data_IF_399662488729
#
_entry.id   IF_399662488729
#
_cell.length_a   1.000
_cell.length_b   1.000
_cell.length_c   1.000
_cell.angle_alpha   90.00
_cell.angle_beta   90.00
_cell.angle_gamma   90.00
#
_symmetry.space_group_name_H-M   'P 1'
#
loop_
_entity.id
_entity.type
_entity.pdbx_description
1 polymer ?
#
# COMPACT_ATOMS: atom_id res chain seq x y z
N UNK A 1 -21.17 -12.81 2.58
CA UNK A 1 -22.32 -11.56 2.25
C UNK A 1 -22.67 -11.91 0.64
N UNK A 2 -23.73 -12.25 0.44
CA UNK A 2 -24.40 -12.11 -1.50
C UNK A 2 -23.90 -10.25 -1.69
N UNK A 3 -23.47 -10.35 -3.03
CA UNK A 3 -23.70 -9.57 -3.31
C UNK A 3 -24.95 -9.05 -4.10
N UNK A 4 -24.97 -7.22 -3.65
CA UNK A 4 -26.28 -7.00 -3.93
C UNK A 4 -26.53 -6.05 -5.04
N UNK A 5 -26.97 -6.04 -5.92
CA UNK A 5 -27.80 -5.41 -7.05
C UNK A 5 -28.39 -5.09 -6.86
N UNK A 6 -28.38 -3.76 -7.04
CA UNK A 6 -30.34 -2.78 -7.51
C UNK A 6 -30.59 -2.51 -8.93
N UNK A 7 -31.91 -3.00 -8.95
CA UNK A 7 -32.21 -2.44 -10.51
C UNK A 7 -33.38 -1.57 -10.50
N UNK A 8 -32.81 -0.71 -11.70
CA UNK A 8 -33.66 0.42 -11.56
C UNK A 8 -34.49 0.60 -13.02
N UNK A 9 -35.53 0.08 -13.34
CA UNK A 9 -36.41 0.17 -13.85
C UNK A 9 -37.87 0.49 -14.28
N UNK A 10 -38.83 1.62 -14.88
CA UNK A 10 -39.91 1.71 -14.70
C UNK A 10 -40.83 0.39 -14.86
N UNK A 11 -40.17 -0.49 -15.91
CA UNK A 11 -41.44 -1.80 -16.59
C UNK A 11 -41.22 -3.26 -15.09
N UNK A 12 -42.44 -3.41 -14.57
CA UNK A 12 -41.91 -4.10 -13.77
C UNK A 12 -41.74 -5.50 -14.17
N UNK A 13 -42.06 -6.11 -15.63
CA UNK A 13 -41.66 -7.25 -16.23
C UNK A 13 -40.24 -6.85 -16.33
N UNK A 14 -39.25 -6.21 -16.68
CA UNK A 14 -37.89 -6.12 -16.82
C UNK A 14 -37.28 -6.42 -15.70
N UNK A 15 -37.81 -5.44 -14.64
CA UNK A 15 -37.31 -5.69 -13.11
C UNK A 15 -37.05 -6.85 -12.57
N UNK A 16 -38.48 -7.77 -12.37
CA UNK A 16 -38.96 -9.14 -12.24
C UNK A 16 -37.86 -10.26 -13.28
N UNK A 17 -37.85 -10.16 -14.74
CA UNK A 17 -36.83 -10.96 -14.93
C UNK A 17 -35.40 -10.45 -15.22
N UNK A 18 -34.75 -9.42 -14.81
CA UNK A 18 -33.42 -8.94 -14.71
C UNK A 18 -32.88 -10.00 -13.03
N UNK A 19 -34.19 -9.48 -12.06
CA UNK A 19 -33.98 -10.05 -10.65
C UNK A 19 -33.64 -11.47 -10.77
N UNK A 20 -34.52 -12.10 -11.38
CA UNK A 20 -34.79 -13.63 -11.05
C UNK A 20 -33.14 -13.97 -11.88
N UNK A 21 -32.98 -13.81 -13.30
CA UNK A 21 -31.73 -13.79 -13.56
C UNK A 21 -30.43 -13.80 -12.48
N UNK A 22 -30.69 -12.90 -12.00
CA UNK A 22 -29.52 -12.38 -10.79
C UNK A 22 -29.65 -13.22 -9.74
N UNK A 23 -30.73 -13.71 -8.94
CA UNK A 23 -30.91 -14.19 -7.81
C UNK A 23 -30.68 -15.61 -8.40
N UNK A 24 -30.97 -16.53 -9.90
CA UNK A 24 -30.26 -17.71 -9.59
C UNK A 24 -28.87 -18.26 -9.60
N UNK A 25 -28.17 -16.87 -9.99
CA UNK A 25 -26.73 -16.55 -10.13
C UNK A 25 -26.39 -16.12 -8.67
N UNK A 26 -27.41 -16.08 -7.55
CA UNK A 26 -26.50 -16.22 -6.20
C UNK A 26 -26.77 -14.42 -5.80
N UNK A 27 -26.95 -13.45 -6.41
CA UNK A 27 -26.71 -12.39 -5.96
C UNK A 27 -27.99 -11.99 -5.46
N UNK A 28 -28.16 -10.70 -4.10
CA UNK A 28 -29.37 -10.27 -3.15
C UNK A 28 -29.55 -8.97 -4.42
N UNK A 29 -31.19 -9.11 -4.94
CA UNK A 29 -31.66 -8.24 -5.27
C UNK A 29 -32.69 -7.18 -5.32
N UNK A 30 -32.32 -6.29 -5.13
CA UNK A 30 -33.11 -4.96 -4.51
C UNK A 30 -33.57 -4.25 -6.09
N UNK A 31 -35.05 -4.03 -5.93
CA UNK A 31 -35.48 -2.74 -7.32
C UNK A 31 -36.18 -1.74 -7.16
N UNK A 32 -35.99 -0.72 -8.04
CA UNK A 32 -36.65 0.69 -8.11
C UNK A 32 -37.32 1.08 -9.19
N UNK A 33 -38.14 1.75 -8.94
CA UNK A 33 -38.97 1.92 -10.11
C UNK A 33 -38.61 3.33 -10.51
N UNK A 34 -38.51 3.99 -10.28
CA UNK A 34 -37.60 5.63 -10.25
C UNK A 34 -36.94 5.95 -9.96
N UNK A 35 -36.64 7.30 -10.05
CA UNK A 35 -34.88 7.86 -9.49
C UNK A 35 -35.07 8.27 -8.32
N UNK A 36 -36.10 8.36 -7.56
CA UNK A 36 -36.87 8.55 -5.90
C UNK A 36 -36.34 7.52 -5.21
N UNK A 37 -37.21 5.94 -5.73
CA UNK A 37 -36.66 5.14 -5.10
C UNK A 37 -35.41 4.52 -5.21
N UNK A 38 -35.01 4.83 -5.92
CA UNK A 38 -33.76 4.12 -6.43
C UNK A 38 -32.27 5.12 -5.57
N UNK A 39 -32.73 6.35 -5.31
CA UNK A 39 -31.86 6.88 -4.81
C UNK A 39 -31.90 6.90 -3.04
N UNK A 40 -33.43 6.31 -2.56
CA UNK A 40 -33.47 6.68 -1.62
C UNK A 40 -33.07 4.62 -1.18
N UNK A 41 -32.61 4.11 -2.20
CA UNK A 41 -32.60 2.51 -1.67
C UNK A 41 -30.87 2.55 -1.78
N UNK A 42 -30.00 3.33 -2.57
CA UNK A 42 -28.70 3.91 -2.29
C UNK A 42 -28.48 4.46 -1.20
N UNK A 43 -29.01 5.11 -0.49
CA UNK A 43 -29.05 5.99 0.74
C UNK A 43 -29.09 4.82 2.30
N UNK A 44 -29.99 4.07 2.11
CA UNK A 44 -30.28 3.31 2.92
C UNK A 44 -29.33 2.44 3.34
N UNK A 45 -28.79 1.72 2.32
CA UNK A 45 -27.35 0.99 2.54
C UNK A 45 -27.27 1.24 0.76
N UNK A 46 -25.72 1.39 0.68
CA UNK A 46 -25.30 1.13 -0.44
C UNK A 46 -24.77 -0.44 -1.27
N UNK A 47 -25.48 -0.41 -2.70
CA UNK A 47 -25.03 -1.96 -3.42
C UNK A 47 -24.03 -2.13 -3.68
N UNK A 48 -23.68 -3.40 -3.76
CA UNK A 48 -22.58 -3.63 -4.63
C UNK A 48 -22.18 -3.00 -6.08
N UNK A 49 -23.69 -2.72 -7.05
CA UNK A 49 -23.44 -2.17 -8.15
C UNK A 49 -24.97 -1.98 -8.52
N UNK A 50 -25.33 -1.15 -9.65
CA UNK A 50 -26.79 -0.46 -9.70
C UNK A 50 -27.06 -1.43 -11.33
N UNK A 51 -27.89 -1.81 -11.70
CA UNK A 51 -28.03 -1.95 -13.45
C UNK A 51 -29.34 -0.49 -14.01
N UNK A 52 -29.54 0.15 -14.25
CA UNK A 52 -29.99 1.23 -14.71
C UNK A 52 -30.55 1.38 -16.05
N UNK A 53 -31.85 1.56 -16.18
CA UNK A 53 -32.51 1.89 -17.42
C UNK A 53 -32.24 3.61 -17.52
N UNK A 54 -31.94 3.29 -19.25
CA UNK A 54 -31.37 4.50 -19.92
C UNK A 54 -33.09 5.36 -19.65
N UNK A 55 -34.16 4.78 -19.87
CA UNK A 55 -35.60 5.97 -20.08
C UNK A 55 -36.55 5.41 -18.86
N UNK A 56 -36.33 5.95 -17.73
CA UNK A 56 -37.11 5.69 -16.77
C UNK A 56 -38.83 7.13 -17.00
N UNK A 57 -39.53 6.46 -17.18
CA UNK A 57 -40.74 6.96 -17.50
C UNK A 57 -41.65 7.22 -16.31
N UNK A 58 -42.15 8.58 -16.32
CA UNK A 58 -42.57 9.06 -14.84
C UNK A 58 -41.89 9.70 -14.01
N UNK A 59 -40.55 9.36 -14.15
CA UNK A 59 -39.64 9.52 -13.07
C UNK A 59 -38.83 11.28 -12.88
N UNK A 60 -38.49 11.71 -11.70
CA UNK A 60 -37.98 12.84 -11.52
C UNK A 60 -36.68 12.97 -12.55
N UNK A 61 -36.01 12.30 -12.71
CA UNK A 61 -34.49 12.13 -13.44
C UNK A 61 -35.05 11.05 -14.52
N UNK A 62 -34.20 11.11 -15.78
CA UNK A 62 -33.68 10.14 -16.25
C UNK A 62 -32.67 9.27 -15.95
N UNK A 63 -32.38 8.16 -17.02
CA UNK A 63 -31.49 7.49 -16.62
C UNK A 63 -29.83 8.01 -16.58
N UNK A 64 -29.91 9.12 -17.35
CA UNK A 64 -28.74 9.24 -17.82
C UNK A 64 -28.82 10.27 -16.33
N UNK A 65 -29.42 11.53 -16.08
CA UNK A 65 -29.40 12.27 -14.95
C UNK A 65 -29.54 11.24 -13.38
N UNK A 66 -29.82 10.41 -13.36
CA UNK A 66 -29.66 9.57 -12.09
C UNK A 66 -28.30 9.25 -11.91
N UNK A 67 -27.47 8.87 -13.42
CA UNK A 67 -26.35 8.29 -13.46
C UNK A 67 -25.49 9.32 -12.56
N UNK A 68 -25.66 10.61 -13.44
CA UNK A 68 -24.66 11.58 -12.96
C UNK A 68 -24.37 12.00 -11.31
N UNK A 69 -26.27 12.28 -10.50
CA UNK A 69 -26.12 12.13 -9.24
C UNK A 69 -25.80 10.77 -8.58
N UNK A 70 -26.16 9.59 -8.81
CA UNK A 70 -25.10 8.63 -8.54
C UNK A 70 -23.79 8.78 -8.48
N UNK A 71 -22.69 8.77 -9.52
CA UNK A 71 -21.48 9.39 -9.39
C UNK A 71 -20.91 10.40 -8.85
N UNK A 72 -22.02 11.46 -8.77
CA UNK A 72 -21.84 12.80 -7.91
C UNK A 72 -21.49 12.17 -6.39
N UNK A 73 -22.77 11.34 -5.87
CA UNK A 73 -22.64 10.95 -4.84
C UNK A 73 -21.61 10.28 -4.00
N UNK A 74 -21.47 8.77 -4.85
CA UNK A 74 -20.62 8.05 -5.11
C UNK A 74 -19.70 7.61 -6.18
N UNK A 75 -18.74 8.06 -6.45
CA UNK A 75 -17.60 7.88 -7.65
C UNK A 75 -17.38 6.30 -8.29
N UNK A 76 -17.35 5.65 -7.02
CA UNK A 76 -16.87 4.57 -6.96
C UNK A 76 -17.41 3.42 -7.33
N UNK A 77 -18.99 3.84 -6.89
CA UNK A 77 -20.39 2.88 -7.11
C UNK A 77 -20.36 2.19 -8.53
N UNK A 78 -20.08 0.65 -8.81
CA UNK A 78 -20.68 0.49 -10.32
C UNK A 78 -21.93 0.85 -10.78
N UNK A 79 -21.79 1.42 -12.19
CA UNK A 79 -23.68 1.75 -13.26
C UNK A 79 -23.24 0.42 -14.04
N UNK A 80 -24.55 -0.17 -14.43
CA UNK A 80 -24.16 -0.57 -15.78
C UNK A 80 -25.92 0.10 -16.39
N UNK A 81 -25.79 0.99 -17.36
CA UNK A 81 -26.75 1.21 -18.24
C UNK A 81 -27.14 -0.09 -18.87
N UNK A 82 -29.14 -0.04 -19.07
CA UNK A 82 -29.31 -1.12 -20.12
C UNK A 82 -30.48 -0.30 -21.14
N UNK A 83 -30.50 -0.22 -22.31
CA UNK A 83 -31.40 0.89 -23.44
C UNK A 83 -32.42 -0.27 -23.95
N UNK A 84 -33.29 0.03 -24.44
CA UNK A 84 -34.39 -0.60 -25.35
C UNK A 84 -33.84 -0.10 -26.42
N UNK A 85 -33.15 1.34 -26.89
CA UNK A 85 -33.08 2.05 -28.20
C UNK A 85 -31.73 1.99 -27.87
N UNK A 86 -30.86 1.28 -28.61
CA UNK A 86 -29.23 1.54 -28.71
C UNK A 86 -28.72 2.61 -29.94
N UNK A 87 -28.44 3.65 -29.46
CA UNK A 87 -28.10 4.82 -30.28
C UNK A 87 -26.70 5.51 -29.57
N UNK A 88 -25.63 4.56 -30.55
CA UNK A 88 -24.41 4.62 -29.69
C UNK A 88 -23.73 5.96 -29.29
N UNK A 89 -24.74 7.26 -29.54
CA UNK A 89 -24.35 8.13 -28.71
C UNK A 89 -24.59 8.45 -27.45
N UNK A 90 -25.92 7.47 -26.97
CA UNK A 90 -26.33 7.17 -25.96
C UNK A 90 -25.52 6.36 -25.33
N UNK A 91 -24.39 5.47 -25.42
CA UNK A 91 -23.81 4.17 -24.93
C UNK A 91 -22.46 5.13 -25.03
N UNK A 92 -21.99 6.00 -25.71
CA UNK A 92 -21.00 7.03 -25.41
C UNK A 92 -21.05 8.25 -24.70
N UNK A 93 -22.18 8.64 -24.17
CA UNK A 93 -22.37 9.30 -23.15
C UNK A 93 -22.66 8.52 -22.02
N UNK A 94 -23.16 7.93 -21.79
CA UNK A 94 -23.16 7.07 -20.38
C UNK A 94 -21.70 6.45 -20.11
N UNK A 95 -20.85 5.99 -20.95
CA UNK A 95 -19.14 5.81 -20.54
C UNK A 95 -18.69 7.23 -20.15
N UNK A 96 -18.82 8.03 -20.56
CA UNK A 96 -18.19 9.59 -20.53
C UNK A 96 -18.76 10.09 -18.82
N UNK A 97 -20.18 9.92 -18.84
CA UNK A 97 -20.62 10.19 -17.65
C UNK A 97 -20.43 8.98 -15.86
N UNK A 98 -19.24 8.05 -16.40
CA UNK A 98 -18.77 7.32 -15.60
C UNK A 98 -19.93 5.65 -15.53
N UNK A 99 -20.40 5.21 -16.56
CA UNK A 99 -21.53 3.80 -16.34
C UNK A 99 -20.30 3.12 -16.68
N UNK A 100 -20.30 1.81 -15.81
CA UNK A 100 -18.98 0.87 -16.65
C UNK A 100 -18.90 0.49 -17.81
N UNK A 101 -20.24 -0.43 -18.48
CA UNK A 101 -21.05 -0.22 -19.77
C UNK A 101 -22.39 -0.33 -19.72
N UNK A 102 -22.61 -0.51 -21.17
CA UNK A 102 -23.81 -0.30 -22.02
C UNK A 102 -24.04 -1.79 -22.38
N UNK A 103 -25.74 -1.79 -21.93
CA UNK A 103 -26.11 -2.97 -22.68
C UNK A 103 -27.82 -2.60 -23.52
N UNK A 104 -27.90 -3.25 -24.76
CA UNK A 104 -28.97 -2.85 -25.52
C UNK A 104 -29.78 -3.80 -24.82
N UNK A 105 -31.35 -3.78 -24.73
CA UNK A 105 -32.31 -4.72 -25.06
C UNK A 105 -32.94 -5.26 -26.62
N UNK A 106 -33.04 -6.17 -26.69
CA UNK A 106 -33.04 -7.24 -25.92
C UNK A 106 -31.82 -7.92 -25.87
N UNK A 107 -31.42 -8.15 -24.11
CA UNK A 107 -30.13 -8.48 -24.43
C UNK A 107 -30.18 -10.38 -23.58
N UNK A 108 -29.50 -10.86 -24.19
CA UNK A 108 -29.38 -12.29 -23.29
C UNK A 108 -29.07 -12.61 -21.87
N UNK A 109 -29.32 -13.62 -21.30
CA UNK A 109 -28.89 -13.71 -19.74
C UNK A 109 -27.42 -13.58 -19.34
N UNK A 110 -26.96 -14.57 -20.11
CA UNK A 110 -25.73 -14.60 -19.83
C UNK A 110 -24.74 -13.67 -20.45
N UNK A 111 -24.95 -12.87 -20.98
CA UNK A 111 -24.30 -11.73 -21.36
C UNK A 111 -24.38 -10.64 -19.98
N UNK A 112 -25.62 -10.32 -19.69
CA UNK A 112 -26.13 -9.58 -18.21
C UNK A 112 -25.24 -9.98 -17.30
N UNK A 113 -25.21 -10.85 -17.20
CA UNK A 113 -24.53 -11.57 -15.74
C UNK A 113 -22.99 -11.69 -16.16
N UNK A 114 -22.38 -11.81 -17.13
CA UNK A 114 -21.08 -11.82 -17.54
C UNK A 114 -20.43 -10.99 -17.35
N UNK A 115 -21.11 -9.23 -17.45
CA UNK A 115 -20.89 -7.62 -17.33
C UNK A 115 -21.25 -7.68 -15.93
N UNK A 116 -21.70 -8.13 -15.18
CA UNK A 116 -22.40 -7.89 -13.33
C UNK A 116 -21.46 -8.78 -12.90
N UNK A 117 -21.09 -9.71 -13.08
CA UNK A 117 -19.42 -10.52 -12.26
C UNK A 117 -18.57 -9.60 -12.72
N UNK A 118 -17.97 -9.74 -13.79
CA UNK A 118 -16.81 -8.31 -13.86
C UNK A 118 -16.53 -7.00 -13.08
N UNK A 119 -18.00 -6.71 -13.47
CA UNK A 119 -18.10 -4.74 -12.60
C UNK A 119 -18.06 -5.40 -10.96
N UNK A 120 -18.67 -6.23 -10.20
CA UNK A 120 -18.58 -6.73 -9.27
C UNK A 120 -16.97 -6.93 -8.65
N UNK A 121 -16.61 -8.01 -9.37
CA UNK A 121 -15.47 -8.39 -8.80
C UNK A 121 -14.65 -6.95 -8.62
N UNK A 122 -14.57 -6.73 -10.20
CA UNK A 122 -13.62 -5.26 -10.12
C UNK A 122 -13.49 -4.27 -8.88
N UNK A 123 -14.98 -3.74 -8.59
CA UNK A 123 -15.11 -3.19 -7.27
C UNK A 123 -14.78 -3.82 -6.07
N UNK A 124 -14.97 -5.18 -6.12
CA UNK A 124 -14.60 -5.59 -4.30
C UNK A 124 -13.12 -5.62 -4.86
N UNK A 125 -12.54 -5.90 -5.88
CA UNK A 125 -10.76 -5.91 -5.62
C UNK A 125 -10.19 -4.29 -5.10
N UNK A 126 -10.98 -3.24 -5.96
CA UNK A 126 -10.90 -2.36 -5.44
C UNK A 126 -10.83 -1.64 -4.15
N UNK A 127 -12.02 -2.09 -3.47
CA UNK A 127 -12.47 -1.87 -2.36
C UNK A 127 -11.26 -3.16 -0.98
N UNK A 128 -11.67 -3.74 -1.71
CA UNK A 128 -10.17 -5.22 -0.40
C UNK A 128 -8.89 -4.24 -0.68
N UNK A 129 -8.49 -3.66 -2.26
CA UNK A 129 -7.10 -3.03 -1.84
C UNK A 129 -6.70 -1.82 -1.41
N UNK A 130 -8.38 -0.41 -1.39
CA UNK A 130 -8.13 0.39 -0.42
C UNK A 130 -8.44 0.02 0.76
N UNK A 131 -8.88 -0.98 1.61
CA UNK A 131 -8.99 -1.46 2.85
C UNK A 131 -7.31 -1.91 3.16
N UNK A 132 -7.06 -2.53 2.33
CA UNK A 132 -5.54 -2.97 2.68
C UNK A 132 -4.53 -1.95 2.81
N UNK A 133 -4.95 -0.72 1.98
CA UNK A 133 -4.24 0.16 2.57
C UNK A 133 -4.02 0.92 2.88
N UNK A 134 -4.94 1.15 3.46
CA UNK A 134 -5.44 1.48 4.84
C UNK A 134 -5.35 1.81 5.71
N UNK A 135 -5.54 0.01 6.32
CA UNK A 135 -4.75 -0.63 7.02
C UNK A 135 -3.36 -0.53 7.47
N UNK A 136 -2.42 -0.67 5.97
CA UNK A 136 -1.10 -0.78 6.10
C UNK A 136 -0.76 0.60 6.69
N UNK A 137 -1.55 1.60 5.92
CA UNK A 137 -0.98 3.02 6.22
C UNK A 137 -1.49 3.88 7.63
N UNK A 138 -2.29 3.42 8.47
CA UNK A 138 -2.53 3.42 10.03
C UNK A 138 -1.42 3.02 11.06
N UNK A 139 -0.61 1.64 10.21
CA UNK A 139 0.46 0.80 11.10
C UNK A 139 2.18 1.73 11.06
N UNK A 140 1.86 2.60 9.58
CA UNK A 140 3.42 2.46 9.20
C UNK A 140 3.77 4.66 9.42
N UNK A 141 3.47 4.84 10.59
CA UNK A 141 4.03 6.22 10.58
C UNK A 141 5.00 6.31 11.91
N UNK A 142 6.10 7.06 12.02
CA UNK A 142 7.01 6.90 13.47
C UNK A 142 6.26 7.47 14.26
N UNK A 143 6.03 6.35 15.40
CA UNK A 143 5.44 7.18 16.69
C UNK A 143 6.69 7.79 17.54
N UNK A 144 6.01 8.82 18.40
CA UNK A 144 6.80 9.33 19.33
C UNK A 144 6.41 10.64 18.96
N UNK A 145 6.42 11.42 20.26
CA UNK A 145 6.10 12.78 20.33
C UNK A 145 7.61 13.88 20.60
N UNK A 146 8.73 13.25 20.89
CA UNK A 146 10.05 13.78 21.04
C UNK A 146 10.11 14.57 19.64
N UNK A 147 11.02 15.76 20.32
CA UNK A 147 11.62 16.80 19.18
C UNK A 147 11.92 16.39 18.29
N UNK A 148 13.02 15.37 18.01
CA UNK A 148 14.00 14.44 17.42
C UNK A 148 13.03 13.98 16.37
N UNK A 149 12.04 13.16 16.68
CA UNK A 149 11.13 12.33 15.90
C UNK A 149 10.37 13.46 15.24
N UNK A 150 10.59 14.37 15.52
CA UNK A 150 8.76 15.42 15.19
C UNK A 150 9.79 16.43 14.05
N UNK A 151 11.07 16.76 14.48
CA UNK A 151 11.77 16.97 13.06
C UNK A 151 12.42 16.69 11.86
N UNK A 152 12.28 14.85 12.46
CA UNK A 152 12.93 14.07 11.05
C UNK A 152 11.41 14.06 10.82
N UNK A 153 10.22 14.17 10.78
CA UNK A 153 8.54 14.21 10.53
C UNK A 153 8.50 15.22 9.44
N UNK A 154 8.96 16.14 9.93
CA UNK A 154 8.99 17.24 9.36
C UNK A 154 9.85 17.54 8.22
N UNK A 155 10.92 17.19 8.16
CA UNK A 155 12.28 16.91 7.10
C UNK A 155 11.54 15.95 6.08
N UNK A 156 10.67 14.13 6.34
CA UNK A 156 10.12 13.72 5.87
C UNK A 156 8.86 14.35 5.03
N UNK A 157 8.02 15.17 5.27
CA UNK A 157 6.84 15.87 4.86
C UNK A 157 7.47 16.70 3.84
N UNK A 158 8.47 17.14 3.99
CA UNK A 158 8.63 18.79 3.33
C UNK A 158 9.43 18.05 1.66
N UNK A 159 9.94 16.85 2.03
CA UNK A 159 10.95 16.03 0.98
C UNK A 159 10.32 14.98 -0.22
N UNK A 160 8.91 14.83 0.49
CA UNK A 160 8.35 13.78 0.37
C UNK A 160 7.55 14.17 -1.64
N UNK A 161 6.97 15.37 -1.45
CA UNK A 161 6.80 15.95 -2.99
C UNK A 161 7.43 16.10 -3.91
N UNK A 162 8.90 16.58 -3.79
CA UNK A 162 10.36 16.95 -4.44
C UNK A 162 10.76 16.18 -5.62
N UNK A 163 10.49 14.15 -5.25
CA UNK A 163 11.14 13.60 -6.27
C UNK A 163 12.20 12.92 -5.61
N UNK A 164 13.28 14.24 -4.95
CA UNK A 164 14.24 13.55 -5.02
C UNK A 164 14.95 12.27 -4.25
N UNK A 165 15.82 11.73 -4.45
CA UNK A 165 16.39 10.81 -4.02
C UNK A 165 16.91 10.90 -2.48
N UNK A 166 16.61 9.84 -1.32
CA UNK A 166 16.63 10.17 -0.15
C UNK A 166 17.68 8.87 0.16
N UNK A 167 18.79 9.19 1.39
CA UNK A 167 19.17 8.25 1.62
C UNK A 167 19.36 7.86 3.24
N UNK A 168 18.24 7.72 3.78
CA UNK A 168 17.82 7.75 5.09
C UNK A 168 19.03 6.21 6.27
N UNK A 169 19.59 6.93 7.46
CA UNK A 169 20.79 6.62 7.69
C UNK A 169 19.86 6.36 9.44
N UNK A 170 20.66 5.57 10.03
CA UNK A 170 20.31 5.22 11.63
C UNK A 170 20.06 3.70 11.85
N UNK A 171 20.56 3.40 13.17
CA UNK A 171 20.78 1.83 13.59
C UNK A 171 19.74 1.20 13.61
N UNK A 172 19.59 -0.37 13.44
CA UNK A 172 18.95 -1.12 13.11
C UNK A 172 17.48 -0.81 13.74
N UNK A 173 16.52 -1.07 13.69
CA UNK A 173 15.34 -1.08 14.06
C UNK A 173 14.47 -0.10 14.39
N UNK A 174 15.50 1.30 13.87
CA UNK A 174 14.76 3.09 14.07
C UNK A 174 13.51 3.04 13.43
N UNK A 175 12.92 2.39 12.39
CA UNK A 175 12.11 2.83 11.46
C UNK A 175 12.48 3.35 10.14
N UNK A 176 13.47 2.69 9.62
CA UNK A 176 14.13 3.49 8.28
C UNK A 176 12.81 3.16 6.98
N UNK A 177 12.93 1.26 6.75
CA UNK A 177 11.47 1.31 6.29
C UNK A 177 10.26 2.53 6.22
N UNK A 178 9.59 2.59 7.49
CA UNK A 178 8.20 3.39 7.85
C UNK A 178 8.95 5.01 7.07
N UNK A 179 9.98 5.49 7.41
CA UNK A 179 10.30 6.74 7.12
C UNK A 179 10.10 6.65 5.73
N UNK A 180 10.61 5.39 4.78
CA UNK A 180 10.81 5.55 3.39
C UNK A 180 9.41 5.38 2.60
N UNK A 181 8.20 4.75 3.53
CA UNK A 181 6.91 4.34 3.37
C UNK A 181 6.03 5.67 3.46
N UNK A 182 6.32 6.46 3.93
CA UNK A 182 5.92 7.81 4.38
C UNK A 182 5.95 8.93 3.68
N UNK A 183 7.48 8.81 3.26
CA UNK A 183 7.34 9.47 1.75
C UNK A 183 6.80 9.28 0.72
N UNK A 184 6.99 7.78 0.60
CA UNK A 184 6.24 7.43 -0.70
C UNK A 184 4.97 7.89 -0.43
N UNK A 185 3.70 7.68 0.41
CA UNK A 185 2.48 7.99 1.04
C UNK A 185 2.06 9.64 0.75
N UNK A 186 3.15 10.25 1.11
CA UNK A 186 3.60 12.04 1.17
C UNK A 186 3.60 12.21 -0.30
N UNK A 187 4.09 11.66 -1.16
CA UNK A 187 4.56 11.92 -2.69
C UNK A 187 3.44 12.10 -3.51
N UNK A 188 3.54 12.62 -4.91
CA UNK A 188 2.54 12.44 -5.99
C UNK A 188 2.72 10.76 -6.77
N UNK A 189 3.39 10.42 -5.92
CA UNK A 189 3.80 8.73 -5.89
C UNK A 189 2.73 7.80 -5.20
N UNK A 190 2.13 8.28 -4.58
CA UNK A 190 1.23 7.82 -3.19
C UNK A 190 0.69 6.63 -3.66
N UNK A 191 -0.12 6.53 -4.58
CA UNK A 191 -1.16 5.67 -5.39
C UNK A 191 -0.10 4.59 -6.50
N UNK A 192 1.18 5.16 -6.81
CA UNK A 192 2.29 3.89 -7.54
C UNK A 192 2.60 2.82 -6.79
N UNK A 193 3.09 1.93 -7.28
CA UNK A 193 3.73 0.93 -6.95
C UNK A 193 4.78 1.40 -5.28
N UNK A 194 4.92 0.78 -4.51
CA UNK A 194 6.26 0.73 -3.62
C UNK A 194 6.88 -0.02 -3.61
N UNK A 195 7.99 -0.78 -4.23
CA UNK A 195 8.69 -1.96 -3.96
C UNK A 195 9.86 -1.88 -2.71
N UNK A 196 10.08 -2.88 -2.35
CA UNK A 196 11.09 -3.37 -1.46
C UNK A 196 11.89 -3.77 -1.29
N UNK A 197 13.27 -3.60 -1.69
CA UNK A 197 14.33 -4.31 -1.86
C UNK A 197 15.42 -4.52 -0.92
N UNK A 198 15.79 -5.58 0.11
CA UNK A 198 15.96 -6.16 0.80
C UNK A 198 17.47 -6.67 0.77
N UNK A 199 18.93 -5.91 0.96
CA UNK A 199 19.66 -6.33 0.16
C UNK A 199 20.38 -7.39 1.32
N UNK A 200 19.90 -7.42 2.80
CA UNK A 200 20.82 -8.15 3.41
C UNK A 200 19.50 -9.75 3.59
N UNK A 201 18.68 -9.59 3.01
CA UNK A 201 17.61 -11.07 2.74
C UNK A 201 18.00 -12.07 1.46
N UNK A 202 18.16 -11.33 0.85
CA UNK A 202 18.58 -12.04 -0.99
C UNK A 202 20.13 -12.61 -1.11
N UNK A 203 20.59 -14.00 -1.48
CA UNK A 203 21.75 -14.35 -1.68
C UNK A 203 22.42 -13.48 -2.90
N UNK A 204 23.48 -13.30 -2.82
CA UNK A 204 24.41 -11.95 -4.03
C UNK A 204 23.89 -12.47 -5.50
N UNK A 205 23.81 -13.94 -5.72
CA UNK A 205 23.62 -14.14 -6.90
C UNK A 205 22.41 -13.81 -6.99
N UNK A 206 21.42 -14.04 -6.26
CA UNK A 206 20.19 -13.93 -6.77
C UNK A 206 19.60 -12.42 -6.70
N UNK A 207 20.14 -11.69 -6.09
CA UNK A 207 20.00 -10.05 -5.95
C UNK A 207 20.24 -9.31 -7.01
N UNK A 208 20.82 -9.83 -8.14
CA UNK A 208 20.31 -9.08 -9.82
C UNK A 208 19.54 -9.43 -10.14
N UNK A 209 19.02 -10.70 -10.51
CA UNK A 209 18.02 -11.18 -10.96
C UNK A 209 16.73 -10.91 -10.84
N UNK A 210 16.66 -10.81 -9.13
CA UNK A 210 15.63 -10.26 -9.05
C UNK A 210 15.07 -9.06 -8.84
N UNK A 211 16.26 -8.08 -8.76
CA UNK A 211 16.15 -6.43 -9.20
C UNK A 211 15.79 -6.05 -10.84
N UNK A 212 16.90 -6.49 -11.55
CA UNK A 212 17.06 -6.76 -12.95
C UNK A 212 15.90 -7.60 -13.60
N UNK A 213 15.58 -8.85 -13.34
CA UNK A 213 14.85 -9.52 -14.26
C UNK A 213 15.94 -10.21 -14.38
N UNK A 214 15.91 -11.00 -15.13
CA UNK A 214 16.20 -12.06 -16.60
C UNK A 214 15.69 -12.11 -17.73
N UNK A 215 16.91 -12.43 -19.07
CA UNK A 215 16.17 -12.96 -20.49
C UNK A 215 16.95 -13.78 -20.87
N UNK A 216 16.33 -15.40 -20.50
CA UNK A 216 16.81 -16.48 -21.01
C UNK A 216 16.15 -17.56 -21.69
N UNK A 217 17.01 -17.88 -22.92
CA UNK A 217 16.25 -19.16 -23.78
C UNK A 217 14.57 -18.19 -24.44
N UNK A 218 14.90 -16.58 -24.50
CA UNK A 218 13.62 -16.11 -25.01
C UNK A 218 12.37 -15.53 -24.35
N UNK A 219 12.33 -16.52 -22.62
CA UNK A 219 11.76 -15.92 -21.97
C UNK A 219 12.26 -14.90 -21.28
N UNK A 220 11.57 -13.86 -21.24
CA UNK A 220 11.48 -12.34 -20.36
C UNK A 220 10.98 -12.73 -19.10
N UNK A 221 11.90 -12.72 -17.79
CA UNK A 221 11.08 -12.32 -16.44
C UNK A 221 11.44 -10.88 -15.67
N UNK A 222 10.09 -10.28 -15.46
CA UNK A 222 10.37 -8.99 -15.14
C UNK A 222 10.98 -8.71 -13.81
N UNK A 223 11.57 -7.95 -13.29
CA UNK A 223 12.27 -7.72 -11.93
C UNK A 223 11.59 -6.63 -11.53
N UNK A 224 12.12 -6.64 -10.11
CA UNK A 224 11.66 -5.59 -9.40
C UNK A 224 11.51 -3.89 -9.59
N UNK A 225 12.35 -3.85 -10.31
CA UNK A 225 12.76 -2.43 -11.26
C UNK A 225 11.99 -2.37 -11.92
N UNK A 226 11.45 -3.26 -12.58
CA UNK A 226 10.11 -3.30 -13.53
C UNK A 226 8.48 -3.16 -12.95
N UNK A 227 8.52 -3.61 -11.88
CA UNK A 227 7.50 -3.86 -11.06
C UNK A 227 7.70 -2.78 -10.04
N UNK A 228 8.50 -1.52 -9.80
CA UNK A 228 8.29 -0.39 -9.20
C UNK A 228 8.22 0.91 -10.73
N UNK A 229 8.07 0.73 -11.59
CA UNK A 229 7.92 1.42 -12.57
C UNK A 229 7.16 2.65 -12.63
N UNK A 230 6.23 3.61 -12.52
CA UNK A 230 6.17 4.69 -12.32
C UNK A 230 5.49 5.39 -10.86
N UNK A 231 6.56 4.10 -10.07
CA UNK A 231 6.29 4.49 -8.39
C UNK A 231 7.45 4.68 -8.23
N UNK A 232 8.26 3.79 -6.78
CA UNK A 232 9.20 4.19 -5.40
C UNK A 232 9.72 2.57 -5.32
N UNK A 233 11.41 2.58 -5.29
CA UNK A 233 12.02 1.60 -5.10
C UNK A 233 12.73 1.78 -3.72
N UNK A 234 12.80 0.99 -2.85
CA UNK A 234 13.14 1.28 -1.36
C UNK A 234 14.55 0.36 -1.39
N UNK A 235 15.62 0.74 -1.37
CA UNK A 235 16.72 0.07 -1.32
C UNK A 235 17.30 -0.20 0.21
N UNK A 236 16.75 -1.06 1.16
CA UNK A 236 17.07 -1.10 2.55
C UNK A 236 18.22 -2.08 2.44
N UNK A 237 19.18 -1.53 3.61
CA UNK A 237 20.60 -2.26 3.95
C UNK A 237 21.74 -2.10 2.51
N UNK A 238 21.51 -0.70 2.06
CA UNK A 238 22.19 -0.71 0.87
C UNK A 238 23.57 -0.85 0.43
N UNK A 239 24.33 -0.87 1.22
CA UNK A 239 25.43 -0.85 2.32
C UNK A 239 26.01 -2.87 2.54
N UNK A 240 25.21 -3.82 1.88
CA UNK A 240 25.53 -5.16 1.79
C UNK A 240 25.24 -5.32 0.64
N UNK A 241 25.00 -4.79 -0.81
CA UNK A 241 25.12 -4.75 -2.08
C UNK A 241 26.14 -4.76 -2.71
N UNK A 242 26.66 -6.04 -3.47
CA UNK A 242 27.83 -6.73 -3.91
C UNK A 242 27.81 -5.31 -4.71
N UNK A 243 29.24 -5.39 -5.12
CA UNK A 243 30.12 -4.26 -5.88
C UNK A 243 29.75 -4.09 -7.38
N UNK A 244 29.01 -5.47 -7.78
CA UNK A 244 28.46 -5.40 -8.98
C UNK A 244 27.44 -4.76 -9.49
N UNK A 245 26.43 -5.64 -8.17
CA UNK A 245 24.88 -4.73 -8.30
C UNK A 245 25.00 -2.98 -8.13
N UNK A 246 25.66 -2.62 -7.35
CA UNK A 246 26.37 -1.13 -6.59
C UNK A 246 26.34 -1.07 -8.43
N UNK A 247 27.25 -1.09 -8.94
CA UNK A 247 27.39 -0.39 -10.39
C UNK A 247 26.17 -0.57 -11.36
N UNK A 248 25.32 -1.58 -11.52
CA UNK A 248 24.48 -1.42 -12.16
C UNK A 248 22.98 -0.78 -11.99
N UNK A 249 22.82 -0.79 -10.65
CA UNK A 249 22.52 0.53 -9.94
C UNK A 249 22.62 1.73 -9.93
N UNK A 250 23.79 2.83 -9.75
CA UNK A 250 24.22 3.80 -10.38
C UNK A 250 23.54 4.32 -11.73
N UNK A 251 23.86 2.94 -12.69
CA UNK A 251 23.47 2.94 -14.30
C UNK A 251 21.70 3.44 -14.47
N UNK A 252 20.96 2.74 -13.70
CA UNK A 252 20.02 3.15 -13.56
C UNK A 252 19.34 4.43 -12.92
N UNK A 253 20.03 4.53 -12.04
CA UNK A 253 20.01 5.86 -11.36
C UNK A 253 20.45 7.04 -12.63
N UNK A 254 21.16 7.07 -13.39
CA UNK A 254 21.91 8.05 -14.18
C UNK A 254 20.79 8.00 -15.75
N UNK A 255 20.76 6.67 -16.12
CA UNK A 255 20.31 6.36 -17.65
C UNK A 255 19.16 6.57 -17.48
N UNK A 256 18.11 5.90 -16.12
CA UNK A 256 16.84 5.64 -16.48
C UNK A 256 16.42 4.12 -17.00
N UNK A 257 17.45 3.38 -17.59
CA UNK A 257 17.80 2.06 -17.94
C UNK A 257 18.80 1.44 -17.58
N UNK A 258 18.32 -0.23 -18.00
CA UNK A 258 19.28 -1.38 -17.85
C UNK A 258 19.03 -1.93 -18.58
N UNK A 259 19.64 -3.29 -18.57
CA UNK A 259 19.23 -4.89 -19.52
C UNK A 259 19.24 -5.55 -18.11
N UNK A 260 18.27 -6.87 -18.63
CA UNK A 260 17.49 -7.61 -17.76
C UNK A 260 19.04 -8.48 -17.97
N UNK A 261 19.03 -9.76 -16.57
CA UNK A 261 20.06 -10.31 -16.84
C UNK A 261 20.42 -12.03 -17.83
N UNK A 262 21.39 -11.64 -18.70
CA UNK A 262 20.95 -12.46 -20.04
C UNK A 262 20.78 -11.43 -21.27
N UNK A 263 19.67 -10.58 -20.76
CA UNK A 263 19.36 -9.76 -21.96
C UNK A 263 20.13 -8.88 -22.87
N UNK A 264 19.72 -8.24 -24.22
CA UNK A 264 20.29 -7.57 -24.89
C UNK A 264 19.51 -6.22 -25.03
N UNK A 265 18.25 -6.00 -24.92
CA UNK A 265 17.51 -5.16 -24.91
C UNK A 265 17.29 -4.39 -23.97
N UNK A 266 17.65 -2.69 -23.79
CA UNK A 266 17.51 -1.85 -22.82
C UNK A 266 15.89 -1.78 -22.04
N UNK A 267 15.90 -1.59 -21.17
CA UNK A 267 14.54 -1.57 -20.26
C UNK A 267 14.96 -0.22 -19.77
N UNK A 268 13.34 0.44 -20.27
CA UNK A 268 13.45 2.00 -19.47
C UNK A 268 12.59 2.06 -18.31
N UNK A 269 13.09 2.86 -17.43
CA UNK A 269 11.77 2.82 -16.08
C UNK A 269 11.97 3.88 -15.23
N UNK A 270 11.07 4.91 -15.42
CA UNK A 270 10.97 5.62 -14.18
C UNK A 270 10.74 5.63 -12.50
N UNK A 271 11.65 5.31 -11.85
CA UNK A 271 11.39 5.00 -11.04
C UNK A 271 12.19 5.88 -9.32
N UNK A 272 11.20 6.68 -8.85
CA UNK A 272 12.49 7.30 -7.55
C UNK A 272 12.61 6.04 -6.45
N UNK A 273 14.11 6.61 -6.53
CA UNK A 273 15.08 5.59 -5.30
C UNK A 273 14.63 6.42 -4.01
N UNK A 274 14.53 5.39 -2.97
CA UNK A 274 14.97 5.44 -1.34
C UNK A 274 15.98 4.57 -1.34
N UNK A 275 16.77 4.75 -0.15
CA UNK A 275 17.54 3.89 0.16
C UNK A 275 17.67 4.13 1.85
N UNK A 276 18.44 2.91 2.43
CA UNK A 276 18.76 2.93 3.91
C UNK A 276 19.87 1.80 4.00
N UNK A 277 20.58 2.60 5.15
CA UNK A 277 21.44 1.89 5.51
C UNK A 277 21.74 1.55 7.62
N UNK A 278 22.11 0.79 7.69
CA UNK A 278 22.31 1.06 9.41
C UNK A 278 24.19 1.38 9.42
N UNK A 279 24.94 1.15 8.32
CA UNK A 279 26.18 0.89 8.18
C UNK A 279 26.72 2.38 7.67
N UNK A 280 27.70 2.86 8.46
CA UNK A 280 28.80 4.41 8.21
C UNK A 280 29.44 3.95 6.72
N UNK A 281 28.53 4.77 5.18
CA UNK A 281 28.91 4.37 4.44
C UNK A 281 30.61 5.05 3.59
N UNK A 282 31.05 6.02 4.50
CA UNK A 282 31.96 6.42 4.57
C UNK A 282 33.47 5.60 5.00
N UNK A 283 33.33 4.96 5.87
CA UNK A 283 33.83 3.88 6.06
C UNK A 283 33.85 2.55 5.52
N UNK A 284 32.58 1.90 4.67
CA UNK A 284 32.71 0.98 3.89
C UNK A 284 33.01 1.52 2.31
N UNK A 285 33.19 2.70 2.20
CA UNK A 285 34.00 3.07 0.76
C UNK A 285 35.40 3.26 0.90
N UNK A 286 36.16 3.68 2.06
CA UNK A 286 37.25 3.91 2.70
C UNK A 286 37.95 2.36 2.56
N UNK A 287 36.83 1.24 3.14
CA UNK A 287 36.90 -0.53 3.03
C UNK A 287 37.24 -0.83 1.66
N UNK A 288 36.69 0.20 0.09
CA UNK A 288 36.45 -0.69 -0.86
C UNK A 288 34.95 -1.30 -1.01
N UNK A 289 34.35 -1.71 0.43
CA UNK A 289 33.22 -2.42 -0.16
C UNK A 289 31.71 -1.65 -0.94
N UNK A 290 31.92 -0.50 -0.80
CA UNK A 290 30.83 0.11 -1.70
C UNK A 290 31.52 1.66 -2.30
N UNK A 291 30.65 1.81 -3.37
CA UNK A 291 31.45 2.49 -4.47
C UNK A 291 31.29 3.95 -3.80
N UNK A 292 32.31 4.89 -3.92
CA UNK A 292 31.74 6.68 -3.70
C UNK A 292 30.79 7.26 -4.45
N UNK A 293 31.14 6.80 -6.17
CA UNK A 293 30.14 7.67 -7.01
C UNK A 293 28.89 7.03 -6.94
N UNK A 294 28.43 5.59 -6.24
CA UNK A 294 27.08 5.36 -6.33
C UNK A 294 26.27 6.30 -5.04
N UNK A 295 27.52 6.49 -3.86
CA UNK A 295 26.92 7.50 -2.20
C UNK A 295 27.01 9.28 -2.85
N UNK A 296 27.61 9.45 -3.60
CA UNK A 296 26.84 10.85 -4.11
C UNK A 296 25.66 10.78 -4.93
N UNK A 297 25.28 9.80 -6.03
CA UNK A 297 23.88 9.52 -6.28
C UNK A 297 23.18 9.51 -5.53
N UNK A 298 23.05 8.74 -4.56
CA UNK A 298 22.09 8.26 -3.57
C UNK A 298 21.87 9.74 -2.64
N UNK A 299 22.71 10.03 -2.22
CA UNK A 299 22.61 11.18 -0.93
C UNK A 299 22.74 12.51 -1.09
N UNK A 300 21.53 12.69 -2.13
CA UNK A 300 20.86 13.58 -2.53
C UNK A 300 20.34 14.93 -1.21
N UNK A 301 19.24 13.76 -0.32
CA UNK A 301 18.63 14.44 1.04
C UNK A 301 19.21 13.32 1.60
N UNK A 302 20.24 13.37 2.88
CA UNK A 302 20.34 12.96 3.63
C UNK A 302 19.04 12.99 5.11
N UNK A 303 18.51 11.85 5.46
CA UNK A 303 17.90 11.76 6.53
C UNK A 303 18.48 10.65 7.85
N UNK A 304 18.90 11.53 8.90
CA UNK A 304 19.51 10.28 9.62
C UNK A 304 17.91 10.12 10.64
N UNK A 305 17.87 8.91 11.33
CA UNK A 305 16.58 8.59 12.19
C UNK A 305 17.88 8.01 13.55
N UNK A 306 17.12 9.33 14.58
CA UNK A 306 17.48 9.11 15.83
C UNK A 306 17.46 7.56 16.61
N UNK A 307 18.52 7.26 17.24
CA UNK A 307 18.03 5.48 17.95
C UNK A 307 17.60 5.87 19.05
N UNK A 308 16.68 4.67 19.58
CA UNK A 308 15.52 4.87 20.29
C UNK A 308 16.06 5.34 22.12
N UNK A 309 17.44 5.43 22.20
CA UNK A 309 18.28 5.97 23.07
C UNK A 309 18.14 7.22 23.05
N UNK A 310 17.92 7.93 22.22
CA UNK A 310 18.31 9.51 22.03
C UNK A 310 16.90 9.70 22.26
N UNK A 311 15.83 8.95 22.41
CA UNK A 311 14.31 9.55 22.32
C UNK A 311 13.47 8.78 23.04
N UNK A 312 14.07 8.22 24.62
CA UNK A 312 13.93 7.80 25.22
C UNK A 312 12.58 8.36 26.20
N UNK A 313 12.10 9.70 25.75
CA UNK A 313 10.47 10.07 25.91
C UNK A 313 9.61 9.67 24.89
N UNK A 314 9.80 8.75 23.84
CA UNK A 314 8.79 7.87 23.09
C UNK A 314 9.07 6.89 23.45
N UNK A 315 9.48 5.95 24.26
CA UNK A 315 9.62 4.65 24.64
C UNK A 315 7.59 4.43 25.28
N UNK A 316 7.12 5.43 26.02
CA UNK A 316 6.24 4.43 26.71
C UNK A 316 4.80 4.57 25.56
N UNK A 317 4.82 5.46 25.08
CA UNK A 317 4.32 6.09 23.19
C UNK A 317 4.38 4.54 22.32
N UNK A 318 5.42 4.23 22.24
CA UNK A 318 5.65 2.79 21.54
C UNK A 318 5.16 1.61 22.21
N UNK A 319 5.09 1.51 23.40
CA UNK A 319 5.05 0.21 24.32
C UNK A 319 3.69 0.23 24.20
N UNK A 320 2.69 1.16 23.99
CA UNK A 320 1.35 1.19 23.98
C UNK A 320 0.62 0.78 22.74
N UNK A 321 1.38 1.78 21.60
CA UNK A 321 1.15 1.44 20.34
C UNK A 321 1.18 -0.04 20.04
N UNK A 322 2.39 -0.84 20.09
CA UNK A 322 2.38 -2.29 19.96
C UNK A 322 1.65 -3.02 20.86
N UNK A 323 1.32 -3.09 21.73
CA UNK A 323 0.43 -3.52 22.82
C UNK A 323 -0.94 -3.33 22.45
N UNK A 324 -1.52 -2.52 21.76
CA UNK A 324 -2.66 -2.74 20.84
C UNK A 324 -2.61 -3.07 20.20
N UNK A 325 -1.68 -2.82 19.51
CA UNK A 325 -1.55 -3.76 17.56
C UNK A 325 -1.58 -5.76 17.87
N UNK A 326 -0.75 -5.97 18.90
CA UNK A 326 -0.56 -7.25 19.46
C UNK A 326 -2.51 -7.57 20.41
N UNK A 327 -2.95 -6.78 21.01
CA UNK A 327 -4.56 -7.35 21.05
C UNK A 327 -4.91 -7.36 20.06
N UNK A 328 -5.33 -6.56 19.33
CA UNK A 328 -5.92 -6.43 17.99
C UNK A 328 -5.79 -7.46 17.12
N UNK A 329 -4.23 -7.82 16.61
CA UNK A 329 -3.89 -9.36 16.17
C UNK A 329 -4.45 -10.31 16.59
N UNK A 330 -4.67 -10.33 18.13
CA UNK A 330 -4.77 -11.64 18.73
C UNK A 330 -6.39 -12.11 19.30
N UNK A 331 -6.87 -10.85 18.85
CA UNK A 331 -8.69 -10.53 19.58
C UNK A 331 -8.91 -10.90 20.69
N UNK A 332 -8.05 -10.34 21.21
CA UNK A 332 -7.58 -9.92 22.87
C UNK A 332 -8.54 -8.70 23.30
N UNK A 333 -9.28 -8.61 24.15
CA UNK A 333 -9.69 -7.56 24.50
C UNK A 333 -8.48 -6.75 25.38
N UNK A 334 -7.94 -5.26 24.85
CA UNK A 334 -6.96 -4.52 25.56
C UNK A 334 -6.79 -4.66 27.33
N UNK A 335 -8.00 -4.37 27.81
CA UNK A 335 -8.15 -4.52 29.06
C UNK A 335 -7.43 -5.65 29.93
N UNK A 336 -7.44 -7.41 29.44
CA UNK A 336 -6.79 -8.06 29.69
C UNK A 336 -5.57 -8.57 29.72
N UNK A 337 -5.04 -7.72 28.89
CA UNK A 337 -3.41 -7.50 28.45
C UNK A 337 -2.94 -6.69 29.51
N UNK A 338 -3.21 -5.91 30.13
CA UNK A 338 -2.65 -4.92 31.40
C UNK A 338 -2.38 -6.17 33.16
N UNK A 339 -3.07 -7.12 33.04
CA UNK A 339 -2.69 -7.79 33.99
C UNK A 339 -1.24 -8.11 34.21
N UNK A 340 -0.74 -8.68 35.35
CA UNK A 340 0.30 -8.11 35.70
C UNK A 340 1.66 -9.69 34.95
N UNK A 341 0.90 -10.39 34.31
CA UNK A 341 1.79 -11.34 33.95
C UNK A 341 2.25 -10.98 32.27
N UNK A 342 0.75 -10.47 31.58
CA UNK A 342 1.60 -9.88 30.31
C UNK A 342 2.72 -9.14 30.46
N UNK A 343 2.39 -8.04 31.05
CA UNK A 343 3.34 -7.15 31.06
C UNK A 343 4.78 -7.35 31.14
N UNK A 344 5.51 -8.31 31.98
CA UNK A 344 6.31 -8.82 31.88
C UNK A 344 6.89 -9.74 30.58
N UNK A 345 5.61 -11.00 29.90
CA UNK A 345 5.63 -11.39 28.31
C UNK A 345 6.03 -10.20 26.92
N UNK A 346 5.40 -9.41 27.28
CA UNK A 346 5.27 -8.01 26.23
C UNK A 346 6.55 -7.46 26.50
N UNK A 347 7.35 -7.33 27.53
CA UNK A 347 8.27 -6.68 27.97
C UNK A 347 9.50 -7.27 26.83
N UNK A 348 9.57 -8.90 27.68
CA UNK A 348 10.29 -10.59 27.08
C UNK A 348 10.23 -10.57 25.87
N UNK A 349 8.84 -9.90 24.92
CA UNK A 349 8.96 -10.03 23.60
C UNK A 349 9.43 -9.22 22.68
N UNK A 350 8.90 -7.91 23.68
CA UNK A 350 9.84 -6.85 22.50
C UNK A 350 11.22 -6.48 23.05
N UNK A 351 12.14 -6.94 24.29
CA UNK A 351 13.11 -7.31 24.02
C UNK A 351 13.61 -7.81 23.35
N UNK A 352 13.32 -9.43 23.31
CA UNK A 352 13.44 -10.51 22.05
C UNK A 352 13.58 -9.53 20.94
N UNK A 353 12.79 -9.01 20.12
CA UNK A 353 12.35 -8.45 18.75
C UNK A 353 13.42 -7.16 18.95
N UNK A 354 13.72 -6.58 19.87
CA UNK A 354 15.03 -5.59 19.60
C UNK A 354 16.38 -6.09 19.88
N UNK A 355 16.43 -7.50 20.10
CA UNK A 355 17.37 -8.22 20.05
C UNK A 355 17.76 -8.94 18.65
N UNK A 356 16.67 -9.57 18.71
CA UNK A 356 16.45 -10.02 16.70
C UNK A 356 16.61 -9.08 15.91
N UNK A 357 16.07 -7.85 15.90
CA UNK A 357 16.72 -6.85 15.29
C UNK A 357 17.94 -5.81 15.15
N UNK A 358 18.92 -6.59 16.17
CA UNK A 358 20.36 -6.01 15.47
C UNK A 358 20.43 -5.12 17.15
N UNK A 359 19.76 -4.73 18.22
CA UNK A 359 19.82 -3.72 19.31
C UNK A 359 20.06 -4.82 20.29
N UNK A 360 21.68 -5.58 20.55
CA UNK A 360 22.34 -6.20 21.44
C UNK A 360 22.54 -5.40 22.79
N UNK A 361 21.80 -4.88 23.98
CA UNK A 361 21.98 -4.33 25.23
C UNK A 361 23.61 -4.53 25.54
N UNK A 362 24.49 -4.21 25.25
CA UNK A 362 25.67 -3.96 25.97
C UNK A 362 25.44 -3.46 27.34
N UNK A 363 25.06 -4.65 28.35
CA UNK A 363 25.01 -4.20 29.72
C UNK A 363 26.79 -4.27 30.14
N UNK A 364 27.13 -2.87 30.22
CA UNK A 364 28.42 -2.63 31.07
C UNK A 364 28.25 -3.47 32.74
N UNK A 365 29.22 -4.12 32.63
CA UNK A 365 29.07 -4.84 34.13
C UNK A 365 30.12 -3.73 34.76
N UNK A 366 29.88 -3.03 35.34
CA UNK A 366 30.78 -2.06 36.53
C UNK A 366 30.33 -2.68 37.98
N UNK A 367 30.11 -4.03 38.23
CA UNK A 367 30.50 -4.55 39.73
C UNK A 367 31.65 -4.62 40.48
N UNK A 368 31.27 -2.85 41.25
CA UNK A 368 32.28 -2.35 42.16
C UNK A 368 32.10 -3.41 43.57
N UNK A 369 32.69 -4.55 43.58
CA UNK A 369 32.90 -5.09 44.79
C UNK A 369 33.08 -3.81 46.15
N UNK A 370 32.21 -4.21 46.60
CA UNK A 370 31.98 -3.14 48.43
C UNK A 370 32.28 -4.81 49.14
N UNK A 371 33.38 -4.90 49.55
CA UNK A 371 34.61 -5.77 50.88
C UNK A 371 33.80 -5.28 52.46
N UNK A 372 32.62 -6.15 52.92
CA UNK A 372 32.60 -5.34 53.95
C UNK A 372 33.60 -5.73 54.86
N UNK A 373 33.77 -4.67 55.74
CA UNK A 373 35.31 -4.92 57.40
C UNK A 373 34.02 -4.75 58.12
N UNK A 374 33.58 -6.03 58.87
CA UNK A 374 33.38 -5.81 60.50
C UNK A 374 34.64 -4.66 61.51
N UNK A 375 34.20 -4.47 61.92
CA UNK A 375 34.76 -3.79 63.09
C UNK A 375 34.32 -3.90 64.36
N UNK A 376 33.87 -5.03 65.30
CA UNK A 376 34.10 -4.66 66.63
C UNK A 376 34.69 -3.79 67.36
N UNK A 377 34.19 -3.20 68.36
CA UNK A 377 34.04 -2.45 69.74
C UNK A 377 32.80 -1.42 70.30
#
# INVERSE_FOLDING_TARGET
>A
MALEVLVVDDEADIRELVSGVLEDEGYAVRTAADSTGALDAIDDRRPSMVLLDVWLQGSRLDGLQLLQEIKRRDPSLPVLLISGHGNLDTAVAAVREGAIDFIEKPFEAERLVYLVDRATETDRLKRENATLRQQIGQDEQLNGASVAINTVRATLKRVAPTGSRVLITGPGGVGKEIAARMIHLWSPRAKAPFIVVSAAMMSPERVEEELFGSELDGEARPGLLEQAHGGTLFLDEIADMPLTTQGKILRVLTDQSYHRVGGQRPVKVDVRVLSATSRNLSEEIAAGRFREDLYYRLNVVPVKLPALRDRREDIPELVNHFLARFAAERRIASSDMVGAGMRRSAAKRARTWLTSSGMSSRRSRSAGSFTGTTLSR
#
